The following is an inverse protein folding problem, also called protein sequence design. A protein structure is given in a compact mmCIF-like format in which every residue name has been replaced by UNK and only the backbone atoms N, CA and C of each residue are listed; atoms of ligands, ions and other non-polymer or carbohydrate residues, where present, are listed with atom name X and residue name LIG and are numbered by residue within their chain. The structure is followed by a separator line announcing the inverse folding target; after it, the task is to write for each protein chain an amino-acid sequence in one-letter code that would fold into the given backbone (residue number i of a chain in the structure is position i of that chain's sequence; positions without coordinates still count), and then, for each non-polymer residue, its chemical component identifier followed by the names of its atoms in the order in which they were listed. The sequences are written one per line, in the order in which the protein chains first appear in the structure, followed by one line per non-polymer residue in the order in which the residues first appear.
data_IF_380573218031
#
_entry.id   IF_380573218031
#
_cell.length_a   1.000
_cell.length_b   1.000
_cell.length_c   1.000
_cell.angle_alpha   90.00
_cell.angle_beta   90.00
_cell.angle_gamma   90.00
#
_symmetry.space_group_name_H-M   'P 1'
#
loop_
_entity.id
_entity.type
_entity.pdbx_description
1 polymer ?
#
# COMPACT_ATOMS: atom_id res chain seq x y z
N UNK A 1 -0.92 -15.53 51.78
CA UNK A 1 -0.69 -15.08 50.64
C UNK A 1 -0.50 -16.25 49.44
N UNK A 2 -0.56 -16.64 48.44
CA UNK A 2 -0.61 -17.26 47.32
C UNK A 2 -0.90 -16.64 46.33
N UNK A 3 -0.69 -15.86 45.63
CA UNK A 3 -1.13 -15.12 44.45
C UNK A 3 -0.89 -16.29 43.27
N UNK A 4 -2.09 -16.94 43.47
CA UNK A 4 -2.10 -17.75 41.86
C UNK A 4 -1.86 -16.85 40.22
N UNK A 5 -0.45 -16.79 39.74
CA UNK A 5 -0.45 -16.14 38.82
C UNK A 5 -1.20 -16.82 37.91
N UNK A 6 -2.37 -16.37 37.11
CA UNK A 6 -3.03 -16.84 35.82
C UNK A 6 -2.13 -16.95 34.67
N UNK A 7 -2.02 -17.85 34.26
CA UNK A 7 -1.35 -18.13 32.54
C UNK A 7 -2.35 -17.64 31.92
N UNK A 8 -2.42 -16.83 31.73
CA UNK A 8 -3.47 -16.28 30.53
C UNK A 8 -3.65 -17.01 29.47
N UNK A 9 -4.85 -17.58 28.77
CA UNK A 9 -4.96 -18.44 27.41
C UNK A 9 -3.82 -17.08 26.44
N UNK A 10 -3.59 -17.64 25.37
CA UNK A 10 -2.96 -17.52 24.00
C UNK A 10 -4.16 -16.47 23.98
N UNK A 11 -3.84 -15.42 23.79
CA UNK A 11 -4.19 -14.20 22.63
C UNK A 11 -5.00 -14.55 21.58
N UNK A 12 -6.02 -14.34 21.38
CA UNK A 12 -6.83 -14.75 19.78
C UNK A 12 -6.07 -13.72 18.26
N UNK A 13 -5.89 -14.59 17.77
CA UNK A 13 -5.10 -13.74 16.64
C UNK A 13 -6.09 -12.20 15.86
N UNK A 14 -7.23 -11.68 16.37
CA UNK A 14 -7.30 -10.80 15.97
C UNK A 14 -7.34 -9.67 17.17
N UNK A 15 -7.11 -10.44 18.45
CA UNK A 15 -7.13 -9.47 19.38
C UNK A 15 -5.48 -8.55 19.56
N UNK A 16 -4.99 -9.91 18.94
CA UNK A 16 -2.91 -9.64 18.82
C UNK A 16 -2.75 -8.58 17.64
N UNK A 17 -3.62 -8.97 16.89
CA UNK A 17 -3.45 -7.71 15.38
C UNK A 17 -4.02 -6.28 15.64
N UNK A 18 -5.37 -6.12 16.41
CA UNK A 18 -6.17 -4.93 17.36
C UNK A 18 -4.63 -4.41 17.93
N UNK A 19 -4.45 -5.07 19.11
CA UNK A 19 -3.23 -4.67 20.13
C UNK A 19 -1.80 -3.85 19.08
N UNK A 20 -1.33 -4.60 18.20
CA UNK A 20 -0.16 -4.28 17.26
C UNK A 20 -0.45 -2.58 16.30
N UNK A 21 -1.73 -2.77 16.18
CA UNK A 21 -1.92 -1.20 15.12
C UNK A 21 -2.57 -0.42 16.42
N UNK A 22 -3.01 -0.94 17.64
CA UNK A 22 -3.46 0.33 18.81
C UNK A 22 -2.20 0.81 19.27
N UNK A 23 -1.17 0.15 19.41
CA UNK A 23 0.63 0.58 19.69
C UNK A 23 1.57 1.33 18.70
N UNK A 24 0.94 0.84 17.57
CA UNK A 24 1.76 1.36 16.23
C UNK A 24 1.90 2.70 16.87
N UNK A 25 3.26 3.39 16.04
CA UNK A 25 3.79 4.68 15.98
C UNK A 25 3.93 5.15 14.71
N UNK A 26 3.09 4.16 13.75
CA UNK A 26 2.71 5.13 12.22
C UNK A 26 1.72 6.08 11.92
N UNK A 27 0.93 5.99 13.42
CA UNK A 27 -0.17 7.36 13.39
C UNK A 27 1.19 8.75 14.41
N UNK A 28 0.88 9.51 13.81
CA UNK A 28 1.96 10.58 14.04
C UNK A 28 0.87 11.62 14.47
N UNK A 29 0.81 11.93 15.63
CA UNK A 29 -0.33 12.24 16.24
C UNK A 29 -0.01 13.90 16.09
N UNK A 30 0.69 14.24 16.29
CA UNK A 30 1.04 16.04 16.14
C UNK A 30 1.70 16.04 14.54
N UNK A 31 0.86 16.27 13.74
CA UNK A 31 1.36 16.94 12.33
C UNK A 31 0.42 18.09 12.14
N UNK A 32 1.74 19.25 11.99
CA UNK A 32 1.89 20.32 12.27
C UNK A 32 0.16 20.94 11.47
N UNK A 33 -0.44 21.68 11.96
CA UNK A 33 -1.66 22.58 11.31
C UNK A 33 -1.91 23.29 10.06
N UNK A 34 -0.36 23.43 9.81
CA UNK A 34 0.14 24.77 9.00
C UNK A 34 -0.27 23.88 7.74
N UNK A 35 -0.37 22.90 7.04
CA UNK A 35 -1.07 22.16 6.15
C UNK A 35 -2.16 21.89 5.68
N UNK A 36 -3.14 23.27 5.36
CA UNK A 36 -4.01 23.71 5.19
C UNK A 36 -4.65 22.84 4.09
N UNK A 37 -4.49 22.52 3.33
CA UNK A 37 -4.84 21.54 2.30
C UNK A 37 -4.50 20.82 1.73
N UNK A 38 -4.45 19.60 1.72
CA UNK A 38 -3.88 18.36 1.22
C UNK A 38 -1.81 17.69 1.03
N UNK A 39 -1.90 16.74 2.09
CA UNK A 39 -0.60 16.40 2.44
C UNK A 39 -0.31 15.44 1.58
N UNK A 40 0.83 16.26 1.03
CA UNK A 40 1.91 14.28 0.06
C UNK A 40 3.11 14.21 1.20
N UNK A 41 3.06 12.63 1.30
CA UNK A 41 3.70 11.82 2.59
C UNK A 41 4.74 11.28 1.65
N UNK A 42 5.92 11.98 1.90
CA UNK A 42 7.04 11.62 1.44
C UNK A 42 8.65 11.29 2.29
N UNK A 43 9.41 10.15 1.75
CA UNK A 43 11.05 10.66 2.47
C UNK A 43 11.92 10.40 1.65
N UNK A 44 12.86 11.69 1.94
CA UNK A 44 14.21 11.57 1.14
C UNK A 44 14.45 10.00 0.87
N UNK A 45 13.91 9.09 1.85
CA UNK A 45 14.72 7.83 2.03
C UNK A 45 13.35 6.90 1.19
N UNK A 46 12.59 7.13 0.32
CA UNK A 46 11.65 5.97 -0.86
C UNK A 46 12.73 5.70 -1.61
N UNK A 47 14.00 6.56 -2.34
CA UNK A 47 14.72 6.47 -3.49
C UNK A 47 15.75 5.42 -2.78
N UNK A 48 15.68 4.51 -3.82
CA UNK A 48 16.90 3.25 -3.98
C UNK A 48 17.90 3.80 -4.91
N UNK A 49 19.48 3.15 -3.71
CA UNK A 49 20.37 3.99 -5.10
C UNK A 49 21.39 2.91 -4.30
N UNK A 50 21.83 1.82 -5.57
CA UNK A 50 23.66 1.20 -5.22
C UNK A 50 24.45 2.14 -6.11
N UNK A 51 24.67 3.46 -5.95
CA UNK A 51 25.45 4.48 -6.59
C UNK A 51 25.71 4.67 -7.75
N UNK A 52 24.58 4.09 -8.70
CA UNK A 52 24.14 4.01 -10.19
C UNK A 52 24.08 2.85 -10.40
N UNK A 53 24.14 1.23 -10.52
CA UNK A 53 23.75 0.35 -10.44
C UNK A 53 22.71 0.05 -10.72
N UNK A 54 21.58 1.08 -9.97
CA UNK A 54 20.26 0.46 -10.48
C UNK A 54 19.68 1.21 -11.03
N UNK A 55 20.67 2.25 -12.21
CA UNK A 55 20.12 2.80 -13.88
C UNK A 55 20.47 1.63 -14.94
N UNK A 56 20.45 0.60 -14.54
CA UNK A 56 20.63 -0.69 -15.38
C UNK A 56 19.58 -1.71 -15.15
N UNK A 57 18.24 -1.46 -14.48
CA UNK A 57 17.77 -1.91 -14.41
C UNK A 57 16.42 -1.23 -15.20
N UNK A 58 14.89 -1.54 -15.56
CA UNK A 58 13.77 -0.61 -16.57
C UNK A 58 13.14 -0.25 -15.29
N UNK A 59 12.46 -0.55 -13.77
CA UNK A 59 12.01 -0.02 -12.60
C UNK A 59 13.03 1.40 -12.05
N UNK A 60 12.69 2.61 -12.44
CA UNK A 60 13.53 4.05 -11.86
C UNK A 60 12.92 3.64 -10.54
N UNK A 61 14.47 3.14 -9.71
CA UNK A 61 14.46 3.18 -8.07
C UNK A 61 14.34 4.53 -7.50
N UNK A 62 14.55 5.47 -8.46
CA UNK A 62 14.44 7.56 -7.80
C UNK A 62 13.24 8.16 -8.49
N UNK A 63 12.31 6.83 -8.84
CA UNK A 63 10.92 7.90 -9.50
C UNK A 63 10.33 8.95 -8.44
N UNK A 64 10.42 8.46 -7.41
CA UNK A 64 9.35 9.41 -6.39
C UNK A 64 10.21 10.49 -5.84
N UNK A 65 11.59 10.80 -6.01
CA UNK A 65 12.34 12.01 -5.24
C UNK A 65 11.96 13.15 -6.98
N UNK A 66 12.17 12.39 -7.84
CA UNK A 66 11.58 13.03 -9.51
C UNK A 66 10.28 13.30 -9.55
N UNK A 67 9.33 12.61 -9.20
CA UNK A 67 8.04 13.24 -9.49
C UNK A 67 7.68 14.38 -8.21
N UNK A 68 8.00 14.09 -6.71
CA UNK A 68 8.23 15.57 -5.73
C UNK A 68 8.90 16.59 -6.46
N UNK A 69 10.20 16.04 -6.89
CA UNK A 69 10.95 17.57 -7.28
C UNK A 69 10.12 18.49 -8.94
N UNK A 70 9.41 17.22 -9.47
CA UNK A 70 8.67 17.68 -10.94
C UNK A 70 7.67 18.68 -10.49
N UNK A 71 6.97 18.37 -9.61
CA UNK A 71 5.69 18.92 -8.68
C UNK A 71 6.05 20.16 -7.88
N UNK A 72 7.08 20.48 -7.10
CA UNK A 72 7.91 21.59 -7.08
C UNK A 72 8.28 22.27 -7.97
N UNK A 73 8.92 22.24 -8.45
CA UNK A 73 9.24 23.03 -9.69
C UNK A 73 7.92 23.48 -10.81
N UNK A 74 7.10 22.88 -10.43
CA UNK A 74 6.05 23.05 -11.19
C UNK A 74 4.74 24.06 -10.27
N UNK A 75 5.62 24.24 -9.20
CA UNK A 75 4.81 25.14 -8.19
C UNK A 75 3.25 24.72 -7.64
N UNK A 76 3.04 23.14 -7.81
CA UNK A 76 2.28 22.44 -7.29
C UNK A 76 2.17 21.92 -5.90
N UNK A 77 3.09 21.35 -5.60
CA UNK A 77 3.99 20.85 -3.89
C UNK A 77 4.43 22.08 -3.39
N UNK A 78 4.24 22.50 -2.38
CA UNK A 78 5.23 23.53 -1.48
C UNK A 78 5.53 22.54 -0.07
N UNK A 79 6.96 22.38 -0.32
CA UNK A 79 7.57 21.86 1.07
C UNK A 79 6.79 22.40 2.38
N UNK A 80 6.28 22.84 2.91
CA UNK A 80 5.25 22.93 4.11
C UNK A 80 4.20 22.09 4.37
N UNK A 81 4.06 21.58 2.73
CA UNK A 81 3.08 20.30 2.98
C UNK A 81 3.36 18.76 2.35
N UNK A 82 4.81 18.78 3.00
CA UNK A 82 5.45 17.25 3.11
C UNK A 82 5.42 16.79 4.80
N UNK A 83 4.70 15.49 4.51
CA UNK A 83 4.81 15.17 5.70
C UNK A 83 5.61 13.84 5.39
N UNK A 84 6.80 13.31 6.18
CA UNK A 84 7.54 12.63 6.39
C UNK A 84 7.30 11.11 7.43
N UNK A 85 7.03 10.05 6.69
CA UNK A 85 6.94 9.20 7.69
C UNK A 85 7.54 8.12 7.86
N UNK A 86 7.22 7.35 9.32
CA UNK A 86 8.01 6.58 10.42
C UNK A 86 8.23 4.88 9.56
N UNK A 87 9.09 4.75 9.67
CA UNK A 87 9.08 3.01 9.10
C UNK A 87 8.73 2.42 9.88
N UNK A 88 7.50 1.30 8.92
CA UNK A 88 7.19 0.27 9.54
C UNK A 88 7.55 -0.78 10.06
N UNK A 89 7.59 -0.55 11.56
CA UNK A 89 8.06 -1.99 12.28
C UNK A 89 7.95 -3.14 11.94
N UNK A 90 8.90 -4.52 12.26
CA UNK A 90 8.31 -5.50 12.20
C UNK A 90 6.62 -5.83 12.91
N UNK A 91 6.36 -5.48 13.73
CA UNK A 91 5.54 -5.61 15.09
C UNK A 91 4.35 -5.42 14.36
N UNK A 92 4.29 -3.81 12.74
CA UNK A 92 3.75 -3.33 12.37
C UNK A 92 3.25 -4.47 11.09
N UNK A 93 4.10 -4.50 10.23
CA UNK A 93 4.05 -5.87 9.32
C UNK A 93 3.22 -6.73 9.72
N UNK A 94 3.54 -7.62 10.48
CA UNK A 94 2.92 -8.53 11.15
C UNK A 94 1.39 -8.49 11.86
N UNK A 95 0.79 -7.57 11.71
CA UNK A 95 -0.22 -7.03 11.02
C UNK A 95 -1.46 -7.74 10.08
N UNK A 96 -0.68 -7.51 9.12
CA UNK A 96 -1.41 -8.77 7.62
C UNK A 96 -0.10 -9.62 6.98
N UNK A 97 1.32 -9.65 7.17
CA UNK A 97 2.05 -10.29 7.00
C UNK A 97 1.97 -11.86 8.10
N UNK A 98 2.46 -13.26 7.22
CA UNK A 98 3.37 -14.07 8.74
C UNK A 98 4.60 -13.88 9.11
N UNK A 99 4.81 -14.47 9.83
CA UNK A 99 6.42 -14.40 10.59
C UNK A 99 6.89 -15.26 9.36
N UNK A 100 6.65 -16.25 9.34
CA UNK A 100 6.90 -17.22 8.11
C UNK A 100 7.70 -16.28 6.24
N UNK A 101 6.60 -15.83 6.08
CA UNK A 101 6.84 -14.61 4.76
C UNK A 101 7.48 -13.44 5.25
N UNK A 102 7.82 -12.87 6.26
CA UNK A 102 8.81 -11.67 6.59
C UNK A 102 10.43 -12.33 6.76
N UNK A 103 10.25 -13.47 7.35
CA UNK A 103 11.50 -14.19 7.59
C UNK A 103 12.31 -14.71 5.98
N UNK A 104 11.12 -15.02 5.15
CA UNK A 104 11.67 -15.62 3.86
C UNK A 104 12.29 -14.26 3.42
N UNK A 105 12.13 -12.37 3.75
CA UNK A 105 12.56 -11.28 2.93
C UNK A 105 14.22 -11.64 3.62
N UNK A 106 14.62 -12.09 4.53
CA UNK A 106 15.94 -11.96 5.42
C UNK A 106 16.71 -12.96 3.99
N UNK A 107 16.43 -13.17 2.75
CA UNK A 107 17.11 -14.25 1.87
C UNK A 107 17.29 -12.90 0.98
N UNK A 108 18.49 -12.79 0.27
CA UNK A 108 18.64 -11.20 -0.99
C UNK A 108 17.80 -12.22 -2.29
N UNK A 109 18.13 -13.77 -1.60
CA UNK A 109 17.48 -14.48 -3.33
C UNK A 109 15.71 -14.13 -3.55
N UNK A 110 15.22 -14.29 -1.75
CA UNK A 110 14.05 -14.51 -2.34
C UNK A 110 13.44 -12.81 -2.86
N UNK A 111 14.50 -11.91 -2.00
CA UNK A 111 14.02 -10.15 -2.47
C UNK A 111 14.52 -10.18 -3.39
N UNK A 112 15.17 -10.77 -4.11
CA UNK A 112 15.75 -10.30 -5.83
C UNK A 112 14.90 -11.02 -6.94
N UNK A 113 13.57 -12.30 -6.40
CA UNK A 113 12.84 -12.37 -7.05
C UNK A 113 11.51 -11.53 -6.94
N UNK A 114 11.13 -11.23 -5.82
CA UNK A 114 9.96 -10.55 -5.62
C UNK A 114 10.05 -8.99 -6.50
N UNK A 115 11.55 -8.50 -6.15
CA UNK A 115 12.01 -7.05 -6.67
C UNK A 115 12.67 -6.96 -8.33
N UNK A 116 12.06 -8.22 -9.18
CA UNK A 116 12.48 -8.54 -10.03
C UNK A 116 13.53 -8.62 -10.95
N UNK A 117 14.97 -8.67 -9.96
CA UNK A 117 16.02 -7.95 -10.33
C UNK A 117 17.12 -9.16 -9.54
N UNK A 118 17.71 -9.71 -11.07
CA UNK A 118 18.28 -11.08 -10.18
C UNK A 118 19.55 -11.07 -9.50
N UNK A 119 20.69 -9.26 -9.87
CA UNK A 119 21.44 -9.00 -9.64
C UNK A 119 21.46 -8.60 -8.25
N UNK A 120 20.09 -8.55 -7.55
CA UNK A 120 20.03 -8.14 -5.79
C UNK A 120 20.37 -9.64 -5.32
N UNK A 121 20.44 -10.33 -5.95
CA UNK A 121 20.66 -11.98 -5.02
C UNK A 121 22.14 -12.08 -4.74
N UNK A 122 23.10 -11.44 -5.24
CA UNK A 122 24.47 -10.95 -5.01
C UNK A 122 25.13 -10.29 -4.32
N UNK A 123 24.27 -9.07 -3.69
CA UNK A 123 24.30 -8.40 -3.19
C UNK A 123 24.21 -8.81 -1.52
N UNK A 124 25.43 -8.54 -0.83
CA UNK A 124 25.13 -8.77 0.66
C UNK A 124 23.87 -8.14 1.33
N UNK A 125 23.48 -9.53 2.38
CA UNK A 125 21.53 -8.95 2.75
C UNK A 125 21.70 -7.85 3.94
N UNK A 126 22.72 -7.39 4.26
CA UNK A 126 22.61 -5.99 4.92
C UNK A 126 22.80 -5.19 4.31
N UNK A 127 23.04 -5.01 2.73
CA UNK A 127 22.83 -3.73 1.70
C UNK A 127 21.24 -3.95 1.67
N UNK A 128 20.32 -5.26 1.26
CA UNK A 128 19.14 -5.60 0.94
C UNK A 128 18.27 -5.22 1.79
N UNK A 129 18.69 -4.97 3.19
CA UNK A 129 17.50 -4.73 4.21
C UNK A 129 17.48 -3.12 4.46
N UNK A 130 19.04 -2.67 4.24
CA UNK A 130 19.36 -1.35 4.48
C UNK A 130 18.60 -0.28 3.12
N UNK A 131 19.33 -0.50 1.88
CA UNK A 131 19.19 0.33 0.60
C UNK A 131 17.89 -0.50 0.03
N UNK A 132 17.10 -1.51 -0.34
CA UNK A 132 16.13 -2.25 -0.63
C UNK A 132 14.78 -1.97 0.34
N UNK A 133 14.85 -2.86 1.33
CA UNK A 133 13.75 -3.07 1.91
C UNK A 133 13.41 -1.90 3.25
N UNK A 134 14.27 -1.22 3.49
CA UNK A 134 14.18 -0.20 4.25
C UNK A 134 13.38 1.18 3.43
N UNK A 135 13.55 1.22 2.20
CA UNK A 135 12.67 2.34 1.54
C UNK A 135 11.14 1.99 1.29
N UNK A 136 11.09 0.46 1.27
CA UNK A 136 9.87 -0.12 0.93
C UNK A 136 9.24 -0.19 2.42
N UNK A 137 9.78 -0.11 3.61
CA UNK A 137 9.54 0.10 5.06
C UNK A 137 8.51 1.46 5.46
N UNK A 138 9.36 2.52 4.68
CA UNK A 138 8.98 3.55 4.60
C UNK A 138 7.68 3.91 3.99
N UNK A 139 8.12 3.28 2.81
CA UNK A 139 6.89 3.60 1.65
C UNK A 139 5.67 3.38 2.32
N UNK A 140 5.16 1.58 3.51
CA UNK A 140 4.50 1.53 3.87
C UNK A 140 4.13 2.46 4.94
N UNK A 141 4.97 2.60 5.64
CA UNK A 141 4.56 3.62 6.73
C UNK A 141 4.13 5.12 6.07
N UNK A 142 4.03 5.46 4.84
CA UNK A 142 3.27 6.30 4.20
C UNK A 142 2.21 6.00 4.29
N UNK A 143 1.81 4.99 3.39
CA UNK A 143 0.50 4.07 3.21
C UNK A 143 -1.07 4.36 4.34
N UNK A 144 -0.32 4.09 5.46
CA UNK A 144 -0.79 4.48 6.74
C UNK A 144 -0.80 5.76 7.12
N UNK A 145 0.02 6.38 7.18
CA UNK A 145 -0.38 7.82 7.36
C UNK A 145 -1.06 8.79 6.18
N UNK A 146 -1.03 8.26 5.32
CA UNK A 146 -1.71 9.10 4.21
C UNK A 146 -3.31 8.64 4.59
N UNK A 147 -3.65 7.50 5.00
CA UNK A 147 -5.16 7.68 5.16
C UNK A 147 -5.68 8.11 6.78
N UNK A 148 -4.87 8.48 7.37
CA UNK A 148 -5.31 9.15 8.37
C UNK A 148 -5.35 11.08 8.22
N UNK A 149 -4.17 11.01 7.14
CA UNK A 149 -4.60 12.60 7.19
C UNK A 149 -5.50 12.63 6.03
N UNK A 150 -5.86 11.96 5.04
CA UNK A 150 -7.08 11.97 4.00
C UNK A 150 -8.45 11.98 5.20
N UNK A 151 -8.32 11.11 6.49
CA UNK A 151 -9.41 11.30 6.96
C UNK A 151 -9.52 12.87 7.95
N UNK A 152 -8.69 13.43 8.17
CA UNK A 152 -8.39 14.56 9.02
C UNK A 152 -8.11 15.87 7.80
N UNK A 153 -7.81 15.74 6.58
CA UNK A 153 -7.84 16.87 5.67
C UNK A 153 -8.16 16.58 4.36
N UNK A 154 -9.22 15.93 3.99
CA UNK A 154 -9.86 15.44 3.03
C UNK A 154 -10.14 14.27 1.96
N UNK A 155 -8.12 14.75 1.88
CA UNK A 155 -7.30 13.86 0.50
C UNK A 155 -6.14 13.94 1.00
N UNK A 156 -5.17 12.42 1.01
CA UNK A 156 -3.64 12.88 1.00
C UNK A 156 -2.97 12.15 -0.38
N UNK A 157 -1.75 12.11 -0.32
CA UNK A 157 -1.32 11.01 -1.51
C UNK A 157 -0.28 10.54 -0.89
N UNK A 158 0.42 9.18 -1.21
CA UNK A 158 1.70 9.09 -0.85
C UNK A 158 1.96 9.05 -2.18
N UNK A 159 3.57 9.34 -1.92
CA UNK A 159 3.95 9.58 -3.49
C UNK A 159 4.77 8.05 -3.89
N UNK A 160 4.89 7.16 -2.70
CA UNK A 160 5.65 5.67 -2.52
C UNK A 160 4.87 4.61 -2.94
N UNK A 161 3.88 4.17 -2.21
CA UNK A 161 3.12 3.21 -1.59
C UNK A 161 2.35 3.00 -3.46
N UNK A 162 1.12 1.80 -3.13
CA UNK A 162 0.47 1.25 -3.81
C UNK A 162 1.32 -0.09 -3.97
N UNK A 163 1.30 -0.78 -3.24
CA UNK A 163 1.97 -1.56 -4.18
C UNK A 163 1.07 -3.16 -3.94
N UNK A 164 0.46 -2.97 -5.21
CA UNK A 164 -0.69 -3.96 -5.52
C UNK A 164 -0.42 -5.25 -5.69
N UNK A 165 0.53 -5.82 -6.12
CA UNK A 165 0.72 -7.28 -5.74
C UNK A 165 1.13 -7.97 -4.92
N UNK A 166 1.52 -7.44 -4.05
CA UNK A 166 1.84 -8.27 -2.42
C UNK A 166 0.85 -8.12 -1.69
N UNK A 167 0.52 -9.88 -1.30
CA UNK A 167 -0.40 -10.19 -0.32
C UNK A 167 0.13 -10.33 0.91
N UNK A 168 -0.61 -10.95 1.50
CA UNK A 168 -0.46 -11.31 2.75
C UNK A 168 0.78 -12.32 3.06
N UNK A 169 0.88 -13.44 2.33
CA UNK A 169 1.93 -14.66 2.28
C UNK A 169 2.71 -14.45 1.19
N UNK A 170 2.92 -13.71 0.13
CA UNK A 170 3.88 -13.83 -1.06
C UNK A 170 4.05 -12.50 -1.52
N UNK A 171 5.01 -11.46 -1.45
CA UNK A 171 5.55 -10.92 -2.87
C UNK A 171 5.86 -11.02 -3.98
N UNK A 172 5.38 -10.19 -4.74
CA UNK A 172 5.98 -10.14 -6.80
C UNK A 172 5.83 -8.95 -7.63
N UNK A 173 5.68 -8.65 -8.39
CA UNK A 173 5.97 -7.69 -9.17
C UNK A 173 6.46 -5.99 -8.44
N UNK A 174 7.68 -6.29 -8.35
CA UNK A 174 7.77 -5.11 -7.01
C UNK A 174 7.70 -4.96 -5.81
N UNK A 175 6.82 -5.82 -5.31
CA UNK A 175 5.80 -5.36 -4.39
C UNK A 175 6.36 -6.61 -3.19
N UNK A 176 7.40 -5.67 -2.06
CA UNK A 176 7.53 -6.72 -1.43
C UNK A 176 6.81 -6.68 0.17
N UNK A 177 5.98 -5.94 0.20
CA UNK A 177 4.84 -5.56 1.52
C UNK A 177 3.60 -4.95 0.82
N UNK A 178 2.56 -5.72 1.16
CA UNK A 178 1.47 -5.47 1.03
C UNK A 178 0.63 -3.93 2.02
N UNK A 179 1.31 -3.19 1.26
CA UNK A 179 1.17 -1.82 2.33
C UNK A 179 -0.13 -1.63 2.27
N UNK A 180 -1.19 -1.58 1.32
CA UNK A 180 -2.73 -1.06 1.09
C UNK A 180 -3.34 -2.09 2.04
N UNK A 181 -3.07 -3.37 1.86
CA UNK A 181 -4.03 -4.57 2.84
C UNK A 181 -3.55 -4.02 4.47
N UNK A 182 -2.19 -3.75 4.44
CA UNK A 182 -1.67 -2.49 6.04
C UNK A 182 -2.58 -1.25 6.15
N UNK A 183 -2.73 -0.36 5.28
CA UNK A 183 -3.15 0.48 5.36
C UNK A 183 -4.95 0.36 5.69
N UNK A 184 -5.82 -0.48 5.47
CA UNK A 184 -6.97 -0.69 5.37
C UNK A 184 -7.34 -1.32 6.62
N UNK A 185 -6.37 -2.63 7.13
CA UNK A 185 -6.48 -3.05 9.19
C UNK A 185 -6.26 -1.48 9.54
N UNK A 186 -5.44 -1.20 9.44
CA UNK A 186 -5.42 0.17 10.37
C UNK A 186 -6.75 1.04 9.97
N UNK A 187 -6.90 1.53 8.91
CA UNK A 187 -8.43 2.17 8.56
C UNK A 187 -9.73 1.91 9.41
N UNK A 188 -9.84 0.44 9.38
CA UNK A 188 -10.93 -0.33 10.40
C UNK A 188 -10.56 -0.49 11.51
N UNK A 189 -9.59 -0.44 12.19
CA UNK A 189 -9.16 -0.65 13.71
C UNK A 189 -8.98 0.62 14.61
N UNK A 190 -8.11 1.35 13.67
CA UNK A 190 -7.53 2.82 14.57
C UNK A 190 -8.71 4.38 14.01
N UNK A 191 -9.23 4.13 12.67
CA UNK A 191 -9.72 5.22 12.12
C UNK A 191 -11.38 4.87 12.10
N UNK A 192 -11.52 3.65 12.17
CA UNK A 192 -13.02 3.33 12.68
C UNK A 192 -13.81 3.69 11.56
N UNK A 193 -12.99 3.42 9.95
CA UNK A 193 -13.61 3.35 9.05
C UNK A 193 -14.81 2.30 8.56
N UNK A 194 -15.93 1.82 8.22
CA UNK A 194 -16.54 1.17 8.24
C UNK A 194 -16.51 0.29 6.84
N UNK A 195 -15.91 1.29 5.54
CA UNK A 195 -15.98 0.21 4.36
C UNK A 195 -15.08 1.06 4.10
N UNK A 196 -13.93 0.23 2.93
CA UNK A 196 -13.13 0.97 2.04
C UNK A 196 -13.45 0.57 0.63
N UNK A 197 -13.14 1.33 -0.35
CA UNK A 197 -13.03 1.35 -1.83
C UNK A 197 -11.58 1.30 -2.47
N UNK A 198 -11.56 0.27 -3.11
CA UNK A 198 -9.95 0.33 -3.47
C UNK A 198 -10.31 0.60 -5.61
N UNK A 199 -9.67 1.44 -5.43
CA UNK A 199 -9.93 1.95 -7.53
C UNK A 199 -8.31 1.70 -7.62
N UNK A 200 -8.29 0.76 -7.84
CA UNK A 200 -6.65 0.51 -8.92
C UNK A 200 -6.85 0.69 -10.63
N UNK A 201 -6.11 1.54 -10.71
CA UNK A 201 -6.07 1.91 -12.15
C UNK A 201 -4.44 1.86 -12.58
N UNK A 202 -3.46 0.99 -12.02
CA UNK A 202 -2.70 0.29 -12.49
C UNK A 202 -3.34 -0.46 -13.99
N UNK A 203 -1.59 -0.57 -14.60
CA UNK A 203 -1.97 -1.09 -15.92
C UNK A 203 -1.89 -3.17 -15.53
N UNK A 204 -1.67 -3.66 -14.61
CA UNK A 204 -1.76 -4.79 -14.18
C UNK A 204 -2.81 -4.81 -12.65
N UNK A 205 -3.00 -6.13 -12.95
CA UNK A 205 -4.01 -6.27 -12.04
C UNK A 205 -3.89 -6.15 -10.55
N UNK A 206 -4.41 -6.04 -9.58
CA UNK A 206 -3.85 -4.94 -8.22
C UNK A 206 -4.00 -6.65 -7.08
N UNK A 207 -3.36 -7.71 -7.74
CA UNK A 207 -4.03 -9.25 -7.36
C UNK A 207 -3.20 -9.55 -5.76
N UNK A 208 -2.83 -8.71 -5.32
CA UNK A 208 -2.01 -8.78 -3.80
C UNK A 208 -3.36 -8.34 -2.51
N UNK A 209 -4.07 -6.83 -2.73
CA UNK A 209 -5.26 -7.10 -2.23
C UNK A 209 -6.41 -7.24 -2.42
N UNK A 210 -6.36 -8.13 -3.94
CA UNK A 210 -7.70 -8.84 -3.99
C UNK A 210 -7.98 -10.21 -3.25
N UNK A 211 -6.60 -10.89 -3.01
CA UNK A 211 -6.33 -12.11 -2.43
C UNK A 211 -6.32 -11.83 -0.59
N UNK A 212 -6.23 -10.64 -0.25
CA UNK A 212 -5.95 -10.17 0.76
C UNK A 212 -7.67 -10.12 1.49
N UNK A 213 -8.74 -8.99 0.84
CA UNK A 213 -9.81 -8.88 0.91
C UNK A 213 -11.03 -9.19 0.45
N UNK A 214 -10.90 -10.02 -0.45
CA UNK A 214 -11.76 -10.64 -1.84
C UNK A 214 -12.53 -11.70 -1.02
N UNK A 215 -13.00 -11.78 0.07
CA UNK A 215 -14.01 -12.62 1.18
C UNK A 215 -14.43 -11.68 1.96
N UNK A 216 -13.95 -10.68 2.29
CA UNK A 216 -14.27 -9.19 2.82
C UNK A 216 -15.37 -8.50 2.36
N UNK A 217 -16.82 -8.46 2.89
CA UNK A 217 -17.60 -7.49 1.86
C UNK A 217 -17.46 -6.15 3.04
N UNK A 218 -16.61 -5.42 3.28
CA UNK A 218 -16.54 -4.22 4.04
C UNK A 218 -15.36 -3.55 2.72
N UNK A 219 -14.71 -4.48 2.05
CA UNK A 219 -13.81 -3.82 0.90
C UNK A 219 -14.39 -3.96 -0.59
N UNK A 220 -14.74 -2.97 -1.50
CA UNK A 220 -15.27 -3.02 -2.85
C UNK A 220 -13.83 -2.94 -3.05
N UNK A 221 -13.50 -3.59 -4.46
CA UNK A 221 -12.46 -3.49 -5.27
C UNK A 221 -13.02 -3.27 -7.05
N UNK A 222 -12.44 -2.17 -7.13
CA UNK A 222 -12.69 -1.80 -9.01
C UNK A 222 -11.27 -1.91 -9.53
N UNK A 223 -10.83 -2.94 -10.48
CA UNK A 223 -9.88 -3.14 -11.06
C UNK A 223 -9.85 -2.65 -12.45
N UNK A 224 -8.62 -1.87 -13.46
CA UNK A 224 -9.34 -1.41 -14.36
C UNK A 224 -7.71 -1.76 -14.85
N UNK A 225 -7.89 -2.67 -15.39
CA UNK A 225 -6.19 -3.39 -16.23
C UNK A 225 -6.04 -3.76 -17.30
N UNK A 226 -4.82 -3.53 -17.50
CA UNK A 226 -4.78 -4.65 -19.10
C UNK A 226 -4.92 -6.28 -18.75
N UNK A 227 -6.00 -7.16 -19.46
CA UNK A 227 -6.04 -8.53 -19.12
C UNK A 227 -5.06 -9.38 -19.50
N UNK A 228 -4.10 -8.89 -21.14
CA UNK A 228 -3.04 -9.69 -21.21
C UNK A 228 -1.62 -9.36 -20.60
N UNK A 229 -1.42 -8.54 -19.75
CA UNK A 229 -0.38 -8.69 -18.99
C UNK A 229 -0.19 -9.36 -17.51
N UNK A 230 1.10 -9.46 -17.35
CA UNK A 230 1.10 -10.07 -15.93
C UNK A 230 0.50 -9.38 -14.88
N UNK A 231 -0.52 -10.38 -13.78
CA UNK A 231 -0.26 -11.58 -13.21
C UNK A 231 -0.53 -12.79 -13.51
N UNK A 232 -1.66 -12.16 -14.37
CA UNK A 232 -2.54 -13.65 -14.83
C UNK A 232 -2.83 -14.37 -13.69
N UNK A 233 -3.04 -13.74 -12.86
CA UNK A 233 -3.97 -14.52 -11.65
C UNK A 233 -5.80 -14.67 -11.81
N UNK A 234 -5.88 -15.79 -12.41
CA UNK A 234 -7.39 -15.88 -12.35
C UNK A 234 -8.56 -16.22 -11.54
N UNK A 235 -7.47 -16.58 -10.12
CA UNK A 235 -7.93 -16.90 -8.90
C UNK A 235 -8.75 -15.73 -8.05
N UNK A 236 -7.46 -14.81 -7.95
CA UNK A 236 -7.68 -13.65 -7.47
C UNK A 236 -8.51 -12.60 -8.04
N UNK A 237 -8.64 -12.88 -9.76
CA UNK A 237 -9.67 -11.74 -10.44
C UNK A 237 -10.84 -12.04 -10.16
N UNK A 238 -11.37 -13.09 -9.65
CA UNK A 238 -12.58 -13.49 -9.12
C UNK A 238 -13.26 -12.77 -7.68
N UNK A 239 -12.40 -12.38 -7.33
CA UNK A 239 -12.80 -11.53 -6.14
C UNK A 239 -12.63 -9.71 -6.23
N UNK A 240 -12.38 -9.84 -7.87
CA UNK A 240 -12.66 -8.17 -7.84
C UNK A 240 -14.43 -7.72 -8.18
N UNK A 241 -14.90 -6.92 -7.55
CA UNK A 241 -16.26 -6.75 -7.48
C UNK A 241 -16.59 -5.96 -8.77
N UNK A 242 -15.78 -4.76 -9.62
CA UNK A 242 -16.07 -4.40 -10.69
C UNK A 242 -14.97 -4.15 -11.31
N UNK A 243 -14.53 -5.24 -12.52
CA UNK A 243 -13.55 -5.56 -12.96
C UNK A 243 -13.65 -4.60 -14.58
N UNK A 244 -12.84 -3.83 -15.13
CA UNK A 244 -13.05 -3.25 -16.41
C UNK A 244 -11.56 -4.03 -16.96
N UNK A 245 -11.60 -4.73 -17.92
CA UNK A 245 -10.33 -5.04 -18.60
C UNK A 245 -9.93 -4.62 -19.92
N UNK A 246 -9.25 -4.34 -20.15
CA UNK A 246 -8.68 -3.22 -21.34
C UNK A 246 -8.11 -4.51 -22.04
N UNK A 247 -7.39 -4.18 -23.05
CA UNK A 247 -6.64 -4.02 -24.22
C UNK A 247 -5.65 -3.69 -24.46
N UNK A 248 -4.34 -4.67 -24.82
CA UNK A 248 -2.79 -3.52 -25.69
C UNK A 248 -3.04 -2.48 -25.89
N UNK A 249 -2.72 -1.30 -26.25
CA UNK A 249 -2.64 0.02 -27.06
C UNK A 249 -4.50 0.77 -27.02
N UNK A 250 -5.40 0.36 -25.96
CA UNK A 250 -6.49 1.23 -25.34
C UNK A 250 -5.59 2.82 -25.81
N UNK A 251 -6.81 3.31 -26.53
CA UNK A 251 -6.12 5.10 -26.04
C UNK A 251 -7.13 6.03 -25.14
N UNK A 252 -6.47 7.03 -24.97
CA UNK A 252 -6.97 7.83 -23.61
C UNK A 252 -8.86 7.96 -23.82
N UNK A 253 -9.30 8.23 -24.80
CA UNK A 253 -10.64 8.63 -24.77
C UNK A 253 -11.46 7.37 -24.80
N UNK A 254 -10.82 6.14 -25.09
CA UNK A 254 -11.62 5.09 -24.59
C UNK A 254 -11.61 4.69 -22.90
N UNK A 255 -10.20 4.88 -22.60
CA UNK A 255 -9.75 4.64 -21.53
C UNK A 255 -10.42 5.52 -20.47
N UNK A 256 -11.15 6.78 -20.53
CA UNK A 256 -11.41 7.78 -19.49
C UNK A 256 -13.08 7.38 -19.96
N UNK A 257 -13.15 7.06 -21.24
CA UNK A 257 -15.02 6.84 -21.01
C UNK A 257 -15.65 5.31 -20.09
N UNK A 258 -14.67 4.25 -20.60
CA UNK A 258 -14.49 3.10 -19.42
C UNK A 258 -14.17 3.71 -18.20
N UNK A 259 -13.73 4.20 -17.51
CA UNK A 259 -13.32 4.89 -16.53
C UNK A 259 -14.51 5.64 -15.85
N UNK A 260 -14.93 6.53 -16.78
CA UNK A 260 -16.01 7.69 -16.03
C UNK A 260 -17.60 6.33 -16.12
N UNK A 261 -17.58 5.73 -16.69
CA UNK A 261 -18.93 4.75 -16.91
C UNK A 261 -19.00 3.81 -15.60
N UNK A 262 -17.53 3.28 -14.83
CA UNK A 262 -17.33 2.47 -13.87
C UNK A 262 -17.36 3.36 -12.70
N UNK A 263 -16.85 4.69 -12.42
CA UNK A 263 -17.21 5.23 -11.47
C UNK A 263 -18.43 5.57 -10.97
N UNK A 264 -19.23 5.83 -12.21
CA UNK A 264 -20.92 6.12 -12.14
C UNK A 264 -21.22 4.64 -11.65
N UNK A 265 -21.04 3.81 -11.81
CA UNK A 265 -21.50 2.30 -10.87
C UNK A 265 -21.27 2.46 -9.55
N UNK A 266 -19.72 2.70 -8.88
CA UNK A 266 -19.60 2.84 -7.83
C UNK A 266 -20.51 3.61 -6.78
N UNK A 267 -20.53 5.08 -7.52
CA UNK A 267 -21.26 5.98 -6.73
C UNK A 267 -22.67 5.79 -6.71
N UNK A 268 -23.51 5.31 -7.63
CA UNK A 268 -24.46 4.80 -7.65
C UNK A 268 -25.24 3.73 -6.18
N UNK A 269 -24.32 3.12 -6.53
CA UNK A 269 -24.53 1.71 -5.05
C UNK A 269 -24.56 2.02 -3.73
N UNK A 270 -24.32 3.75 -3.56
CA UNK A 270 -24.53 3.85 -1.79
C UNK A 270 -25.87 4.63 -1.95
N UNK A 271 -26.77 4.65 -3.24
CA UNK A 271 -27.91 5.77 -2.83
C UNK A 271 -28.64 5.21 -1.70
N UNK A 272 -28.92 4.17 -0.84
CA UNK A 272 -29.72 3.15 -0.54
C UNK A 272 -29.57 2.67 1.10
N UNK A 273 -28.49 2.27 1.14
CA UNK A 273 -28.36 1.63 2.36
C UNK A 273 -26.94 1.55 3.52
N UNK A 274 -26.03 2.78 3.12
CA UNK A 274 -24.97 2.90 3.63
C UNK A 274 -24.27 3.61 5.12
N UNK A 275 -24.98 3.82 6.05
CA UNK A 275 -24.85 4.29 7.19
C UNK A 275 -22.88 3.73 7.39
N UNK A 276 -21.81 4.60 7.21
CA UNK A 276 -20.73 4.59 7.83
C UNK A 276 -19.48 5.03 6.72
N UNK A 277 -18.16 5.43 7.51
CA UNK A 277 -17.21 6.28 6.95
C UNK A 277 -16.52 4.93 5.97
N UNK A 278 -16.48 5.85 4.95
CA UNK A 278 -15.67 5.34 3.77
C UNK A 278 -14.48 5.76 3.54
N UNK A 279 -13.88 5.12 3.26
CA UNK A 279 -11.87 5.37 2.76
C UNK A 279 -11.96 5.07 0.97
N UNK A 280 -11.67 6.01 0.56
CA UNK A 280 -11.36 5.27 -1.06
C UNK A 280 -9.85 5.64 -1.41
N UNK A 281 -9.15 4.53 -1.48
CA UNK A 281 -7.74 4.15 -2.21
C UNK A 281 -7.35 4.11 -3.54
N UNK A 282 -7.25 4.96 -4.24
CA UNK A 282 -6.43 5.35 -5.58
C UNK A 282 -5.27 4.37 -5.89
N UNK A 283 -5.15 3.27 -6.27
CA UNK A 283 -3.97 2.77 -6.33
C UNK A 283 -3.24 3.04 -7.74
#
# INVERSE_FOLDING_TARGET
MASASGSGAPEGPEALRRRRILSSRLYLDDVPSSSSKAPVVYSPAYDISFNGMEKQHPFDSSKWGRVRNSLEDAGLLQSDRIVEPLEASEDDLLVVHSESYLNSLESSEKVARIVEVPAVALLPNLLVQQKLLYPFRKQVGGSVLSAKLALEKGWAINIGGGFHHCSAQEGGGFCAYADISLCINFAFIRLNISRVMIIDLDAHQGNGHEKDFGSDGRVYTLDMYNSGIYPFDHVAKKYIDQKVELDSGTKTEDYLENLDKALKLCTAGEGEQTEGALLVLLC
#
